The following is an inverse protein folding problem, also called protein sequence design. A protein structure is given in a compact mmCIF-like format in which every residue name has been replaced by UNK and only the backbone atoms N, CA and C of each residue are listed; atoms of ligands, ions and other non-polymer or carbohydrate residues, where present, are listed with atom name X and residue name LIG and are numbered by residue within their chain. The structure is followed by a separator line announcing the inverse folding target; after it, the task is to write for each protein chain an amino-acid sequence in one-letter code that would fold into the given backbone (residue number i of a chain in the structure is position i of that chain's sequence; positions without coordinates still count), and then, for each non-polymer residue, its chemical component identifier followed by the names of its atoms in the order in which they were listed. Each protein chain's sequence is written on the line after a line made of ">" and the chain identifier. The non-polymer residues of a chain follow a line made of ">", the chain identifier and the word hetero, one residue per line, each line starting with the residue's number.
data_IF_783369526252
#
_entry.id   IF_783369526252
#
_cell.length_a   1.000
_cell.length_b   1.000
_cell.length_c   1.000
_cell.angle_alpha   90.00
_cell.angle_beta   90.00
_cell.angle_gamma   90.00
#
_symmetry.space_group_name_H-M   'P 1'
#
loop_
_entity.id
_entity.type
_entity.pdbx_description
1 polymer ?
#
# COMPACT_ATOMS: atom_id res chain seq x y z
N UNK A 1 3.21 -18.71 12.22
CA UNK A 1 2.21 -17.33 12.52
C UNK A 1 2.48 -16.45 13.40
N UNK A 2 2.90 -16.24 14.74
CA UNK A 2 2.77 -15.20 15.78
C UNK A 2 4.67 -14.29 14.99
N UNK A 3 5.43 -15.33 14.53
CA UNK A 3 6.62 -14.55 14.31
C UNK A 3 6.53 -13.41 12.80
N UNK A 4 5.81 -14.29 12.13
CA UNK A 4 5.35 -13.84 10.84
C UNK A 4 5.16 -12.37 10.91
N UNK A 5 4.13 -12.58 11.93
CA UNK A 5 3.09 -11.04 11.91
C UNK A 5 3.96 -10.12 12.91
N UNK A 6 5.00 -10.49 13.75
CA UNK A 6 5.81 -9.88 14.25
C UNK A 6 6.36 -8.66 13.61
N UNK A 7 7.03 -10.02 12.09
CA UNK A 7 8.16 -9.61 11.30
C UNK A 7 7.43 -8.24 10.12
N UNK A 8 6.41 -8.78 10.15
CA UNK A 8 5.03 -8.22 9.26
C UNK A 8 5.06 -6.60 9.68
N UNK A 9 4.95 -6.22 10.83
CA UNK A 9 4.55 -5.19 11.79
C UNK A 9 5.94 -4.56 11.78
N UNK A 10 6.93 -5.38 12.05
CA UNK A 10 8.36 -4.74 11.97
C UNK A 10 8.97 -4.01 10.34
N UNK A 11 8.64 -4.72 9.72
CA UNK A 11 8.59 -3.91 8.56
C UNK A 11 7.27 -2.92 7.86
N UNK A 12 6.99 -3.24 8.30
CA UNK A 12 5.12 -2.25 7.80
C UNK A 12 6.27 -0.97 8.73
N UNK A 13 6.18 -1.19 9.83
CA UNK A 13 6.70 0.22 10.97
C UNK A 13 7.96 1.00 9.78
N UNK A 14 8.84 0.24 9.47
CA UNK A 14 10.14 1.10 9.06
C UNK A 14 9.59 1.42 7.32
N UNK A 15 8.66 0.28 6.85
CA UNK A 15 8.49 1.25 5.68
C UNK A 15 7.50 2.52 5.63
N UNK A 16 6.57 2.51 6.61
CA UNK A 16 6.01 3.55 6.67
C UNK A 16 6.41 4.99 7.38
N UNK A 17 7.14 4.56 8.21
CA UNK A 17 8.22 5.78 8.86
C UNK A 17 9.22 6.37 7.63
N UNK A 18 9.48 5.25 6.57
CA UNK A 18 10.33 6.25 5.74
C UNK A 18 9.82 7.25 4.19
N UNK A 19 8.31 6.63 4.43
CA UNK A 19 7.15 6.97 3.76
C UNK A 19 6.58 8.18 3.74
N UNK A 20 6.57 8.23 5.04
CA UNK A 20 6.26 9.78 6.23
C UNK A 20 7.32 10.26 5.97
N UNK A 21 8.78 9.84 6.12
CA UNK A 21 9.62 11.33 6.33
C UNK A 21 10.07 11.48 4.31
N UNK A 22 9.67 10.66 4.07
CA UNK A 22 10.31 10.96 2.21
C UNK A 22 8.86 11.88 1.80
N UNK A 23 7.41 12.16 3.00
CA UNK A 23 6.32 13.02 2.04
C UNK A 23 5.68 12.22 1.68
N UNK A 24 5.44 10.55 1.04
CA UNK A 24 4.44 10.19 0.54
C UNK A 24 3.71 9.82 1.02
N UNK A 25 3.19 9.49 2.52
CA UNK A 25 2.28 9.22 3.35
C UNK A 25 1.83 10.51 4.27
N UNK A 26 0.87 10.86 4.60
CA UNK A 26 0.68 11.93 5.81
C UNK A 26 0.37 10.75 7.00
N UNK A 27 -0.15 11.59 8.20
CA UNK A 27 0.08 10.61 9.23
C UNK A 27 -1.19 9.60 9.55
N UNK A 28 -2.55 10.05 8.87
CA UNK A 28 -3.39 9.12 8.94
C UNK A 28 -3.16 8.18 7.83
N UNK A 29 -2.71 8.28 6.43
CA UNK A 29 -2.09 6.99 5.23
C UNK A 29 -1.48 6.43 6.10
N UNK A 30 -0.25 6.82 7.48
CA UNK A 30 0.01 5.99 7.99
C UNK A 30 -0.30 5.00 8.41
N UNK A 31 -1.46 5.29 9.50
CA UNK A 31 -2.28 3.97 10.33
C UNK A 31 -2.61 3.41 9.27
N UNK A 32 -3.28 4.04 8.41
CA UNK A 32 -3.70 2.89 6.81
C UNK A 32 -2.98 2.14 6.56
N UNK A 33 -1.39 2.42 6.21
CA UNK A 33 -0.59 1.34 5.67
C UNK A 33 -0.12 0.29 6.60
N UNK A 34 0.39 0.94 7.68
CA UNK A 34 0.43 -0.05 8.80
C UNK A 34 -0.32 -1.64 9.52
N UNK A 35 -2.25 -0.79 9.15
CA UNK A 35 -3.06 -1.88 9.16
C UNK A 35 -2.61 -3.11 7.64
N UNK A 36 -2.64 -2.09 6.44
CA UNK A 36 -3.42 -3.27 5.36
C UNK A 36 -1.77 -3.73 5.43
N UNK A 37 -0.41 -3.49 5.15
CA UNK A 37 0.91 -3.97 5.47
C UNK A 37 1.02 -5.02 6.10
N UNK A 38 0.77 -5.06 7.88
CA UNK A 38 0.52 -5.77 8.66
C UNK A 38 -0.46 -6.97 8.63
N UNK A 39 -1.56 -6.97 7.88
CA UNK A 39 -2.73 -7.77 7.62
C UNK A 39 -2.07 -8.73 6.21
N UNK A 40 -1.61 -8.03 5.17
CA UNK A 40 -1.40 -7.89 3.64
C UNK A 40 -0.11 -9.11 3.99
N UNK A 41 0.90 -8.87 4.69
CA UNK A 41 2.18 -9.47 4.76
C UNK A 41 1.67 -10.93 5.65
N UNK A 42 1.10 -10.18 7.12
CA UNK A 42 1.04 -11.08 8.23
C UNK A 42 0.46 -12.38 7.85
N UNK A 43 -0.91 -12.11 7.43
CA UNK A 43 -1.41 -13.22 7.45
C UNK A 43 -1.32 -13.56 5.65
N UNK A 44 -1.38 -12.87 4.57
CA UNK A 44 -0.91 -13.59 3.38
C UNK A 44 0.51 -14.36 3.08
N UNK A 45 1.38 -13.63 3.86
CA UNK A 45 3.13 -13.72 3.52
C UNK A 45 3.91 -12.71 2.46
N UNK A 46 4.98 -13.36 2.32
CA UNK A 46 5.91 -12.63 1.81
C UNK A 46 5.83 -12.47 0.39
N UNK A 47 5.24 -13.43 -0.42
CA UNK A 47 4.67 -13.09 -1.91
C UNK A 47 3.75 -11.64 -1.70
N UNK A 48 3.08 -11.88 -1.07
CA UNK A 48 1.94 -10.93 -1.13
C UNK A 48 1.98 -9.11 -0.49
N UNK A 49 2.89 -9.34 0.41
CA UNK A 49 3.83 -8.40 0.81
C UNK A 49 4.69 -7.52 0.06
N UNK A 50 5.53 -8.50 -1.02
CA UNK A 50 6.25 -8.08 -1.43
C UNK A 50 5.64 -7.12 -2.56
N UNK A 51 4.45 -7.57 -3.28
CA UNK A 51 3.82 -7.73 -3.99
C UNK A 51 3.00 -6.00 -3.99
N UNK A 52 2.59 -5.86 -2.81
CA UNK A 52 2.01 -4.64 -2.27
C UNK A 52 2.94 -3.85 -2.01
N UNK A 53 4.58 -4.38 -1.80
CA UNK A 53 5.46 -3.24 -1.29
C UNK A 53 6.35 -2.61 -2.55
N UNK A 54 6.11 -3.87 -4.12
CA UNK A 54 6.95 -2.80 -5.40
C UNK A 54 5.69 -1.74 -5.77
N UNK A 55 3.92 -2.02 -5.63
CA UNK A 55 3.59 -1.21 -5.74
C UNK A 55 3.59 0.02 -5.07
N UNK A 56 3.60 0.46 -4.37
CA UNK A 56 3.74 1.00 -3.04
C UNK A 56 5.02 2.25 -3.33
N UNK A 57 6.08 1.29 -3.65
CA UNK A 57 6.80 2.02 -3.99
C UNK A 57 7.14 2.50 -5.18
N UNK A 58 6.90 1.57 -6.28
CA UNK A 58 6.55 2.41 -7.53
C UNK A 58 5.63 3.42 -7.79
N UNK A 59 4.54 3.42 -7.20
CA UNK A 59 3.78 4.44 -6.69
C UNK A 59 3.75 5.76 -6.47
N UNK A 60 4.61 5.58 -5.33
CA UNK A 60 5.89 6.13 -4.69
C UNK A 60 6.72 7.27 -5.41
N UNK A 61 6.99 6.41 -5.93
CA UNK A 61 8.06 7.36 -7.23
C UNK A 61 8.08 7.78 -8.28
N UNK A 62 6.55 7.44 -8.86
CA UNK A 62 5.45 8.53 -9.61
C UNK A 62 5.37 9.17 -9.55
N UNK A 63 4.47 9.67 -7.83
CA UNK A 63 3.69 10.38 -7.15
C UNK A 63 4.63 12.01 -7.45
N UNK A 64 6.29 11.64 -7.15
CA UNK A 64 7.39 12.71 -6.99
C UNK A 64 7.96 12.71 -8.53
N UNK A 65 7.72 12.06 -9.63
CA UNK A 65 8.30 12.28 -10.81
C UNK A 65 7.22 13.47 -11.24
N UNK A 66 8.28 14.43 -11.43
CA UNK A 66 7.78 15.81 -12.04
C UNK A 66 7.14 16.71 -11.41
N UNK A 67 7.31 16.35 -9.89
CA UNK A 67 6.15 16.83 -8.84
C UNK A 67 6.40 18.68 -9.22
N UNK A 68 7.09 19.57 -9.47
CA UNK A 68 7.60 20.94 -9.61
C UNK A 68 6.96 21.31 -11.00
N UNK A 69 6.89 20.55 -12.31
CA UNK A 69 6.27 20.42 -13.60
C UNK A 69 4.62 20.55 -12.84
N UNK A 70 4.42 19.45 -12.32
CA UNK A 70 2.95 19.16 -11.63
C UNK A 70 2.28 20.40 -11.30
N UNK A 71 3.34 20.76 -10.03
CA UNK A 71 2.75 21.61 -9.20
C UNK A 71 2.65 23.50 -9.85
N UNK A 72 3.52 23.52 -10.88
CA UNK A 72 2.93 24.94 -11.69
C UNK A 72 2.02 24.72 -12.51
N UNK A 73 1.44 23.42 -13.26
CA UNK A 73 0.25 23.30 -14.17
C UNK A 73 -0.96 22.85 -13.23
N UNK A 74 -0.67 22.45 -11.76
CA UNK A 74 -1.62 22.48 -10.71
C UNK A 74 -1.98 23.34 -9.27
N UNK A 75 -1.49 25.13 -10.04
CA UNK A 75 -1.74 25.86 -8.60
C UNK A 75 -2.99 26.32 -8.61
N UNK A 76 -4.60 25.46 -8.92
CA UNK A 76 -5.71 24.89 -8.58
C UNK A 76 -6.14 24.07 -7.90
N UNK A 77 -5.00 23.24 -7.32
CA UNK A 77 -5.55 22.01 -6.44
C UNK A 77 -4.25 21.71 -5.44
N UNK A 78 -5.23 22.50 -3.83
CA UNK A 78 -4.26 22.43 -2.43
C UNK A 78 -3.87 20.99 -2.09
N UNK A 79 -4.44 19.84 -2.79
CA UNK A 79 -4.02 18.87 -1.82
C UNK A 79 -2.71 18.49 -2.03
N UNK A 80 -1.47 18.72 -1.04
CA UNK A 80 -0.41 17.75 -1.23
C UNK A 80 -0.63 16.40 -1.60
N UNK A 81 0.43 16.17 -2.50
CA UNK A 81 0.74 14.79 -2.84
C UNK A 81 0.97 13.24 -1.63
N UNK A 82 0.44 13.50 -0.35
CA UNK A 82 0.74 12.79 0.47
C UNK A 82 -0.61 12.17 0.12
N UNK A 83 -0.63 10.33 0.48
CA UNK A 83 -1.16 9.43 0.53
C UNK A 83 -2.20 9.64 1.69
N UNK A 84 -3.31 9.90 1.87
CA UNK A 84 -4.09 9.60 2.70
C UNK A 84 -4.20 8.49 3.01
N UNK A 85 -5.23 8.37 4.45
CA UNK A 85 -6.00 7.04 4.84
C UNK A 85 -7.31 6.44 4.06
N UNK A 86 -7.75 7.57 3.58
CA UNK A 86 -8.96 6.99 2.22
C UNK A 86 -7.79 6.13 1.17
N UNK A 87 -6.89 6.82 0.41
CA UNK A 87 -5.99 6.38 -0.91
C UNK A 87 -5.82 4.72 -0.23
N UNK A 88 -4.98 5.47 0.62
CA UNK A 88 -4.47 3.87 1.55
C UNK A 88 -5.50 2.49 1.16
N UNK A 89 -6.82 2.32 2.18
CA UNK A 89 -7.89 1.83 1.98
C UNK A 89 -8.32 1.27 1.06
N UNK A 90 -8.29 2.93 -0.21
CA UNK A 90 -8.94 2.15 -1.55
C UNK A 90 -7.99 1.52 -2.33
N UNK A 91 -6.29 1.76 -2.39
CA UNK A 91 -5.68 0.91 -3.10
C UNK A 91 -5.36 -0.32 -2.40
N UNK A 92 -5.50 -0.65 -0.62
CA UNK A 92 -4.91 -1.68 -0.34
C UNK A 92 -5.93 -2.70 0.29
N UNK A 93 -7.06 -1.87 0.55
CA UNK A 93 -8.37 -2.35 1.66
C UNK A 93 -8.95 -3.96 1.07
N UNK A 94 -9.41 -4.13 -0.18
CA UNK A 94 -9.78 -5.22 -0.18
C UNK A 94 -8.55 -6.61 -0.64
N UNK A 95 -6.94 -6.12 -0.67
CA UNK A 95 -6.29 -6.74 -0.73
C UNK A 95 -5.67 -7.38 0.54
N UNK A 96 -5.81 -6.46 1.59
CA UNK A 96 -6.02 -6.84 2.59
C UNK A 96 -6.98 -7.91 3.53
N UNK A 97 -8.42 -7.79 2.95
CA UNK A 97 -9.39 -8.49 3.30
C UNK A 97 -9.58 -10.08 2.90
N UNK A 98 -8.71 -9.54 0.94
CA UNK A 98 -8.54 -11.05 0.55
C UNK A 98 -7.33 -12.31 1.61
N UNK A 99 -6.12 -11.23 1.93
CA UNK A 99 -4.88 -12.03 3.05
C UNK A 99 -5.77 -12.44 4.56
N UNK A 100 -7.07 -11.91 4.76
CA UNK A 100 -7.44 -11.88 6.01
C UNK A 100 -8.01 -13.54 5.58
N UNK A 101 -9.17 -13.37 4.17
CA UNK A 101 -9.65 -14.25 4.09
C UNK A 101 -9.41 -16.01 3.62
N UNK A 102 -8.20 -15.30 3.27
CA UNK A 102 -7.48 -16.59 2.71
C UNK A 102 -6.50 -17.38 4.16
N UNK A 103 -5.88 -16.51 5.14
CA UNK A 103 -6.06 -17.31 6.33
C UNK A 103 -7.17 -18.19 7.10
N UNK A 104 -8.18 -17.65 6.96
CA UNK A 104 -9.22 -18.01 7.68
C UNK A 104 -10.00 -18.97 6.24
N UNK A 105 -9.78 -19.35 5.36
CA UNK A 105 -10.15 -20.52 4.06
C UNK A 105 -9.23 -20.66 3.13
N UNK A 106 -8.35 -21.58 3.32
CA UNK A 106 -7.23 -21.70 2.91
C UNK A 106 -7.33 -22.44 1.69
N UNK A 107 -7.11 -21.72 0.05
CA UNK A 107 -7.21 -21.79 -0.81
C UNK A 107 -6.29 -20.65 -2.41
N UNK A 108 -5.19 -21.43 -3.12
CA UNK A 108 -4.39 -20.91 -3.91
C UNK A 108 -5.13 -20.01 -4.78
N UNK A 109 -7.21 -19.68 -4.71
CA UNK A 109 -7.80 -18.45 -5.25
C UNK A 109 -7.57 -17.34 -5.09
N UNK A 110 -7.42 -17.16 -3.48
CA UNK A 110 -6.75 -15.83 -3.17
C UNK A 110 -6.14 -14.89 -3.72
N UNK A 111 -4.87 -15.41 -4.05
CA UNK A 111 -3.48 -15.05 -4.34
C UNK A 111 -3.52 -14.53 -5.77
N UNK A 112 -4.79 -15.20 -6.95
CA UNK A 112 -5.07 -14.87 -7.87
C UNK A 112 -6.15 -13.68 -7.76
N UNK A 113 -6.97 -13.43 -7.27
CA UNK A 113 -7.75 -12.57 -7.00
C UNK A 113 -6.69 -11.30 -6.21
N UNK A 114 -5.99 -11.53 -5.54
CA UNK A 114 -4.87 -10.43 -4.86
C UNK A 114 -4.27 -10.05 -6.00
N UNK A 115 -3.73 -10.67 -6.64
CA UNK A 115 -2.78 -10.31 -7.90
C UNK A 115 -3.52 -9.71 -8.90
N UNK A 116 -4.94 -9.97 -9.51
CA UNK A 116 -6.22 -8.73 -10.19
C UNK A 116 -6.78 -7.30 -9.47
N UNK A 117 -6.58 -8.07 -8.13
CA UNK A 117 -6.98 -6.32 -6.91
C UNK A 117 -5.59 -5.44 -7.30
N UNK A 118 -4.25 -5.87 -7.07
CA UNK A 118 -3.06 -4.90 -7.37
C UNK A 118 -3.02 -4.83 -9.04
N UNK A 119 -3.03 -5.45 -9.72
CA UNK A 119 -3.33 -4.64 -11.23
C UNK A 119 -3.92 -3.77 -11.45
N UNK A 120 -5.08 -4.33 -10.84
CA UNK A 120 -6.47 -3.16 -11.39
C UNK A 120 -5.55 -1.39 -10.53
N UNK A 121 -5.31 -1.23 -8.81
CA UNK A 121 -5.30 -0.37 -8.22
C UNK A 121 -3.90 -0.16 -8.90
N UNK A 122 -3.02 -1.02 -9.38
CA UNK A 122 -1.66 -0.20 -10.07
C UNK A 122 -1.75 0.64 -11.36
N UNK A 123 -3.06 0.10 -12.60
CA UNK A 123 -3.60 0.58 -13.64
C UNK A 123 -4.19 2.34 -13.27
N UNK A 124 -4.97 1.98 -11.86
CA UNK A 124 -5.28 3.36 -11.23
C UNK A 124 -4.36 4.59 -10.87
N UNK A 125 -3.64 4.04 -10.23
CA UNK A 125 -2.70 4.53 -9.26
C UNK A 125 -1.49 5.28 -10.21
N UNK A 126 -1.54 5.05 -11.77
CA UNK A 126 -0.53 4.89 -12.68
C UNK A 126 -0.97 6.18 -13.55
N UNK A 127 -2.18 6.19 -14.02
CA UNK A 127 -2.84 7.08 -14.82
C UNK A 127 -2.69 8.47 -14.75
#
# INVERSE_FOLDING_TARGET
>A
MILQIGLALLLSVTIVSLAVWRGSLSKSGAAGALIIGTLTFGLGGWVWGVLLGVFFVSSSLLSHFKEEEKRTAAEKFEKGHRRDIGQVFANGGLGAILAVLSALFPSPIWFFLFVGVMATVTADTWA
#
